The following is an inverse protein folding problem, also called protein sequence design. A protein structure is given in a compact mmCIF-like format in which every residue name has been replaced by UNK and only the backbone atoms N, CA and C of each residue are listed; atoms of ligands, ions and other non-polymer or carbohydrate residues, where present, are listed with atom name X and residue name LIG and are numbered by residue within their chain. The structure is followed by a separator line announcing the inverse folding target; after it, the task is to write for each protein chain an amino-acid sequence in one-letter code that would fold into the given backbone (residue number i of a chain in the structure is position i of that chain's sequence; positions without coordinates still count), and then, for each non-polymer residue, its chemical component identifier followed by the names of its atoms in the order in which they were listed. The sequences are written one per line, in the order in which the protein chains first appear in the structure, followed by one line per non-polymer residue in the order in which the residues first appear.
data_IF_503926640354
#
_entry.id   IF_503926640354
#
_cell.length_a   1.000
_cell.length_b   1.000
_cell.length_c   1.000
_cell.angle_alpha   90.00
_cell.angle_beta   90.00
_cell.angle_gamma   90.00
#
_symmetry.space_group_name_H-M   'P 1'
#
loop_
_entity.id
_entity.type
_entity.pdbx_description
1 polymer ?
#
# COMPACT_ATOMS: atom_id res chain seq x y z
N UNK A 1 7.30 26.35 20.00
CA UNK A 1 6.16 25.68 19.17
C UNK A 1 7.36 24.41 18.54
N UNK A 2 7.31 23.09 18.70
CA UNK A 2 8.32 22.00 18.17
C UNK A 2 8.12 22.48 16.41
N UNK A 3 8.88 23.02 15.68
CA UNK A 3 9.05 22.68 14.76
C UNK A 3 8.70 21.67 13.77
N UNK A 4 7.26 21.76 13.43
CA UNK A 4 6.97 20.27 12.18
C UNK A 4 8.10 20.47 11.08
N UNK A 5 8.76 19.43 11.20
CA UNK A 5 9.37 19.00 10.44
C UNK A 5 8.60 18.39 9.02
N UNK A 6 8.42 19.85 7.71
CA UNK A 6 7.71 19.05 6.87
C UNK A 6 8.16 17.93 5.74
N UNK A 7 8.16 16.72 6.13
CA UNK A 7 8.80 15.78 5.45
C UNK A 7 8.00 15.70 4.19
N UNK A 8 9.01 16.00 3.05
CA UNK A 8 8.32 15.56 1.36
C UNK A 8 7.76 14.15 1.43
N UNK A 9 7.04 14.15 0.16
CA UNK A 9 6.19 12.73 -0.42
C UNK A 9 7.40 11.86 -0.56
N UNK A 10 8.80 12.13 -0.75
CA UNK A 10 9.91 11.23 -1.22
C UNK A 10 10.13 10.52 0.13
N UNK A 11 10.66 11.56 0.96
CA UNK A 11 11.32 11.33 2.17
C UNK A 11 9.87 10.13 3.05
N UNK A 12 9.09 10.14 3.15
CA UNK A 12 8.00 9.32 3.67
C UNK A 12 8.03 8.17 2.40
N UNK A 13 8.00 8.31 1.47
CA UNK A 13 7.88 6.75 0.89
C UNK A 13 9.33 6.18 1.33
N UNK A 14 10.27 6.74 1.44
CA UNK A 14 11.52 6.18 1.28
C UNK A 14 11.53 5.28 3.32
N UNK A 15 10.99 6.63 4.20
CA UNK A 15 10.73 5.77 5.52
C UNK A 15 9.38 4.47 5.42
N UNK A 16 8.74 4.59 4.64
CA UNK A 16 8.07 3.17 4.18
C UNK A 16 8.66 1.89 3.55
N UNK A 17 9.57 2.47 2.52
CA UNK A 17 10.38 1.69 2.10
C UNK A 17 11.62 0.70 3.10
N UNK A 18 11.53 1.54 3.84
CA UNK A 18 12.92 1.11 5.45
C UNK A 18 12.00 0.35 6.24
N UNK A 19 10.54 0.45 6.57
CA UNK A 19 9.83 -0.23 7.54
C UNK A 19 9.22 -1.30 6.49
N UNK A 20 9.22 -1.45 5.27
CA UNK A 20 9.00 -3.00 4.58
C UNK A 20 9.96 -3.84 4.93
N UNK A 21 11.16 -3.22 4.12
CA UNK A 21 12.46 -4.01 4.81
C UNK A 21 12.74 -4.15 6.24
N UNK A 22 12.52 -3.51 7.40
CA UNK A 22 12.67 -4.17 8.71
C UNK A 22 11.81 -4.95 9.01
N UNK A 23 10.23 -5.01 8.37
CA UNK A 23 9.76 -5.87 8.79
C UNK A 23 9.61 -7.97 8.42
N UNK A 24 10.12 -7.73 7.52
CA UNK A 24 10.01 -8.65 6.82
C UNK A 24 11.04 -10.25 7.56
N UNK A 25 12.40 -9.69 8.46
CA UNK A 25 12.52 -10.71 9.26
C UNK A 25 11.87 -11.17 10.26
N UNK A 26 10.84 -10.26 11.07
CA UNK A 26 9.76 -10.66 11.98
C UNK A 26 8.41 -10.87 11.56
N UNK A 27 7.88 -10.84 10.44
CA UNK A 27 7.08 -11.81 9.54
C UNK A 27 6.24 -12.82 10.60
N UNK A 28 5.47 -12.95 11.57
CA UNK A 28 5.08 -13.99 11.86
C UNK A 28 5.32 -13.88 13.49
N UNK A 29 5.85 -12.95 13.84
CA UNK A 29 6.70 -12.75 15.38
C UNK A 29 5.74 -11.22 15.83
N UNK A 30 5.20 -10.96 17.27
CA UNK A 30 5.17 -9.90 17.94
C UNK A 30 5.70 -9.11 17.16
N UNK A 31 6.79 -8.93 17.55
CA UNK A 31 8.37 -7.84 17.29
C UNK A 31 7.41 -7.29 15.88
N UNK A 32 7.22 -7.54 14.54
CA UNK A 32 6.96 -6.88 13.67
C UNK A 32 5.65 -6.56 13.87
N UNK A 33 4.82 -6.02 14.75
CA UNK A 33 3.89 -5.01 15.55
C UNK A 33 4.56 -3.65 15.56
N UNK A 34 6.23 -3.95 15.93
CA UNK A 34 6.63 -2.31 16.25
C UNK A 34 6.97 -1.64 14.60
N UNK A 35 7.01 -2.29 13.43
CA UNK A 35 7.39 -2.26 12.09
C UNK A 35 5.86 -1.51 11.63
N UNK A 36 4.99 -2.57 11.80
CA UNK A 36 3.77 -2.47 11.31
C UNK A 36 2.84 -1.27 12.05
N UNK A 37 3.23 -0.72 13.16
CA UNK A 37 2.80 0.61 13.38
C UNK A 37 3.40 2.11 13.20
N UNK A 38 4.66 1.42 12.81
CA UNK A 38 5.71 2.82 12.29
C UNK A 38 4.49 2.90 10.52
N UNK A 39 5.02 2.05 10.07
CA UNK A 39 4.57 1.83 8.68
C UNK A 39 2.85 2.27 7.96
N UNK A 40 1.87 1.90 9.45
CA UNK A 40 0.42 2.39 8.95
C UNK A 40 0.59 3.71 9.39
N UNK A 41 1.54 4.55 10.41
CA UNK A 41 1.55 5.86 10.63
C UNK A 41 1.97 6.59 9.56
N UNK A 42 3.02 6.15 9.10
CA UNK A 42 3.80 6.40 7.72
C UNK A 42 2.42 6.55 6.95
N UNK A 43 1.98 5.84 6.29
CA UNK A 43 1.01 5.97 5.35
C UNK A 43 0.13 6.92 5.25
N UNK A 44 -0.26 6.69 6.71
CA UNK A 44 -1.48 7.50 7.23
C UNK A 44 -0.91 9.12 7.18
N UNK A 45 0.01 9.40 7.74
CA UNK A 45 0.85 10.69 6.95
C UNK A 45 0.59 11.90 5.59
N UNK A 46 1.51 10.09 4.98
CA UNK A 46 0.76 10.59 3.94
C UNK A 46 -0.33 10.85 3.08
N UNK A 47 -1.42 10.47 3.33
CA UNK A 47 -2.71 10.63 3.23
C UNK A 47 -3.08 11.90 3.53
N UNK A 48 -3.00 12.39 4.75
CA UNK A 48 -3.60 13.40 5.67
C UNK A 48 -2.73 14.72 5.06
N UNK A 49 -1.30 14.38 4.31
CA UNK A 49 -0.41 15.53 3.99
C UNK A 49 -0.73 15.58 2.38
N UNK A 50 -0.67 14.84 1.70
CA UNK A 50 -0.51 14.38 0.25
C UNK A 50 -1.60 14.22 -0.09
N UNK A 51 -2.64 14.02 -0.32
CA UNK A 51 -4.31 13.69 -0.40
C UNK A 51 -4.14 13.84 -2.27
N UNK A 52 -3.32 14.89 -3.00
CA UNK A 52 -3.68 14.60 -4.51
C UNK A 52 -2.30 14.40 -5.22
N UNK A 53 -1.50 13.63 -4.22
CA UNK A 53 -0.47 13.15 -5.17
C UNK A 53 -1.01 11.54 -5.80
N UNK A 54 -0.85 11.09 -6.90
CA UNK A 54 -0.72 9.49 -7.44
C UNK A 54 -0.28 8.49 -6.38
N UNK A 55 0.79 8.54 -6.54
CA UNK A 55 1.29 7.88 -5.27
C UNK A 55 0.81 7.66 -4.13
N UNK A 56 0.12 8.38 -3.87
CA UNK A 56 -0.90 8.74 -2.15
C UNK A 56 -1.53 7.18 -2.70
N UNK A 57 -2.39 7.51 -3.68
CA UNK A 57 -3.69 6.36 -4.23
C UNK A 57 -2.85 4.86 -4.19
N UNK A 58 -1.94 4.93 -4.35
CA UNK A 58 -1.32 3.27 -4.28
C UNK A 58 -0.74 2.87 -2.86
N UNK A 59 -0.59 4.21 -1.91
CA UNK A 59 -0.15 3.95 -1.03
C UNK A 59 -1.51 3.69 0.14
N UNK A 60 -2.86 4.29 -0.05
CA UNK A 60 -3.53 4.11 0.60
C UNK A 60 -4.55 3.11 0.32
N UNK A 61 -4.50 2.29 -1.04
CA UNK A 61 -4.70 0.95 -1.28
C UNK A 61 -3.92 -0.18 -0.51
N UNK A 62 -2.57 -0.32 -0.28
CA UNK A 62 -1.70 -0.91 0.67
C UNK A 62 -1.66 -0.59 1.76
N UNK A 63 -2.31 0.30 2.42
CA UNK A 63 -2.90 0.73 4.00
C UNK A 63 -4.25 -0.13 4.02
N UNK A 64 -4.99 0.47 3.58
CA UNK A 64 -6.35 -0.57 3.40
C UNK A 64 -6.32 -1.80 3.73
N UNK A 65 -5.39 -2.70 2.70
CA UNK A 65 -5.01 -3.83 2.70
C UNK A 65 -4.51 -4.75 3.90
N UNK A 66 -3.28 -3.75 4.86
CA UNK A 66 -2.88 -3.95 5.82
C UNK A 66 -3.23 -4.41 7.15
N UNK A 67 -4.09 -2.56 7.31
CA UNK A 67 -4.56 -2.06 8.29
C UNK A 67 -5.63 -2.88 8.45
N UNK A 68 -6.54 -3.38 7.83
CA UNK A 68 -8.03 -3.92 7.59
C UNK A 68 -7.48 -5.26 9.10
N UNK A 69 -8.79 -5.24 9.76
CA UNK A 69 -8.55 -6.63 10.67
C UNK A 69 -7.25 -6.83 11.01
N UNK A 70 -5.69 -5.84 11.31
CA UNK A 70 -4.64 -6.44 11.63
C UNK A 70 -4.03 -7.35 9.94
N UNK A 71 -4.77 -7.72 9.60
CA UNK A 71 -4.17 -8.47 7.94
C UNK A 71 -2.20 -8.18 8.18
N UNK A 72 -1.65 -6.91 8.31
CA UNK A 72 -0.20 -6.88 8.61
C UNK A 72 0.33 -8.29 8.98
N UNK A 73 -0.84 -8.83 9.90
CA UNK A 73 0.45 -9.84 10.74
C UNK A 73 -0.04 -11.55 9.78
N UNK A 74 -0.42 -11.22 8.73
CA UNK A 74 -0.92 -12.28 7.76
C UNK A 74 -0.03 -12.55 6.42
N UNK A 75 0.62 -11.62 6.16
CA UNK A 75 1.85 -11.31 4.94
C UNK A 75 2.84 -11.66 5.26
N UNK A 76 3.54 -12.15 4.60
CA UNK A 76 4.90 -12.82 4.26
C UNK A 76 6.00 -12.13 3.60
N UNK A 77 6.97 -12.14 4.40
CA UNK A 77 8.15 -11.49 3.58
C UNK A 77 8.82 -10.88 2.74
N UNK A 78 8.40 -11.80 1.73
CA UNK A 78 8.17 -11.46 0.57
C UNK A 78 6.86 -11.01 -0.57
N UNK A 79 5.88 -10.77 0.13
CA UNK A 79 4.75 -10.05 -0.12
C UNK A 79 5.63 -8.54 0.37
N UNK A 80 5.74 -8.11 1.11
CA UNK A 80 6.17 -6.50 2.06
C UNK A 80 7.67 -6.59 0.71
N UNK A 81 8.36 -7.61 0.63
CA UNK A 81 9.71 -7.18 -0.22
C UNK A 81 9.06 -6.34 -1.62
N UNK A 82 7.98 -7.44 -2.59
CA UNK A 82 6.93 -6.95 -3.49
C UNK A 82 7.11 -5.65 -3.78
N UNK A 83 6.15 -4.93 -2.54
CA UNK A 83 5.97 -3.59 -2.90
C UNK A 83 6.70 -2.60 -2.20
N UNK A 84 7.91 -2.94 -1.65
CA UNK A 84 9.46 -2.15 -1.46
C UNK A 84 10.13 -2.20 -3.04
N UNK A 85 9.89 -3.18 -3.50
CA UNK A 85 10.59 -3.03 -4.78
C UNK A 85 9.47 -1.94 -6.07
N UNK A 86 8.14 -2.36 -6.06
CA UNK A 86 7.15 -1.61 -6.71
C UNK A 86 7.31 -0.05 -5.85
N UNK A 87 7.53 0.23 -4.54
CA UNK A 87 7.90 2.15 -4.32
C UNK A 87 9.13 2.13 -5.01
N UNK A 88 10.27 1.14 -4.85
CA UNK A 88 11.03 2.03 -5.77
C UNK A 88 11.36 1.93 -6.97
N UNK A 89 10.58 1.64 -7.77
CA UNK A 89 10.64 2.20 -9.36
C UNK A 89 9.47 3.20 -9.66
N UNK A 90 8.24 3.43 -8.47
CA UNK A 90 7.71 4.56 -8.50
C UNK A 90 7.68 5.72 -7.89
N UNK A 91 8.73 5.90 -6.98
CA UNK A 91 9.04 6.94 -6.05
C UNK A 91 9.78 8.72 -6.70
N UNK A 92 9.99 8.04 -8.07
CA UNK A 92 10.52 9.35 -8.73
C UNK A 92 10.38 9.38 -10.04
N UNK A 93 9.33 8.49 -10.30
CA UNK A 93 8.37 9.11 -11.54
C UNK A 93 7.54 9.28 -11.75
N UNK A 94 7.02 10.67 -12.88
CA UNK A 94 5.82 10.75 -12.76
C UNK A 94 5.00 9.54 -12.87
N UNK A 95 3.40 9.68 -12.67
CA UNK A 95 2.87 8.54 -12.70
C UNK A 95 1.44 9.17 -12.95
N UNK A 96 1.06 8.69 -14.21
CA UNK A 96 -0.22 9.04 -14.94
C UNK A 96 -1.81 8.35 -13.75
N UNK A 97 -2.93 8.44 -14.39
CA UNK A 97 -3.99 7.15 -13.94
C UNK A 97 -3.89 6.07 -13.80
N UNK A 98 -2.90 5.38 -15.43
CA UNK A 98 -3.13 4.03 -15.47
C UNK A 98 -1.66 3.29 -15.41
N UNK A 99 -1.07 4.44 -14.80
CA UNK A 99 0.14 3.97 -13.52
C UNK A 99 -0.18 3.82 -12.13
N UNK A 100 -0.95 4.28 -11.96
CA UNK A 100 -1.71 4.16 -10.57
C UNK A 100 -2.36 2.90 -10.94
N UNK A 101 -3.60 2.71 -11.66
CA UNK A 101 -4.44 1.54 -12.36
C UNK A 101 -3.49 -0.02 -12.14
N UNK A 102 -2.13 0.29 -12.77
CA UNK A 102 -1.20 -1.29 -12.68
C UNK A 102 -0.33 -0.73 -11.89
N UNK A 103 -0.26 -0.15 -11.12
CA UNK A 103 0.31 -0.39 -9.16
C UNK A 103 -0.30 -0.98 -7.90
N UNK A 104 -1.64 -0.37 -8.57
CA UNK A 104 -2.70 -0.95 -7.64
C UNK A 104 -3.25 -2.61 -7.96
N UNK A 105 -2.86 -3.23 -8.99
CA UNK A 105 -3.26 -4.24 -9.17
C UNK A 105 -1.86 -5.38 -9.48
N UNK A 106 -0.75 -4.85 -9.25
CA UNK A 106 0.16 -5.15 -8.85
C UNK A 106 0.18 -5.59 -7.48
N UNK A 107 -0.34 -4.73 -6.61
CA UNK A 107 -0.10 -5.26 -4.84
C UNK A 107 -1.48 -6.26 -4.99
N UNK A 108 -2.41 -6.64 -5.66
CA UNK A 108 -3.42 -7.57 -5.59
C UNK A 108 -2.52 -9.15 -6.24
N UNK A 109 -1.38 -8.74 -6.89
CA UNK A 109 -0.80 -10.31 -7.77
C UNK A 109 -0.05 -10.12 -6.48
N UNK A 110 0.69 -9.15 -6.02
CA UNK A 110 1.08 -9.70 -4.98
C UNK A 110 0.44 -10.35 -3.74
N UNK A 111 -0.89 -10.52 -3.18
CA UNK A 111 -1.62 -11.43 -2.44
C UNK A 111 -2.09 -9.86 -2.17
N UNK A 112 -2.40 -8.83 -2.11
CA UNK A 112 -2.59 -7.63 -0.68
C UNK A 112 -4.18 -7.53 -1.97
N UNK A 113 -5.00 -7.66 -0.09
CA UNK A 113 -6.53 -7.34 -0.72
C UNK A 113 -6.82 -6.05 -0.38
N UNK A 114 -6.65 -5.25 -1.78
CA UNK A 114 -6.65 -3.94 -1.89
C UNK A 114 -8.42 -3.34 -2.01
N UNK A 115 -9.29 -3.94 -2.10
CA UNK A 115 -11.09 -3.99 -1.84
C UNK A 115 -11.45 -3.62 -1.18
N UNK A 116 -12.19 -2.31 -0.87
CA UNK A 116 -12.78 -1.55 -0.70
C UNK A 116 -13.50 -2.68 0.51
N UNK A 117 -13.44 -2.60 2.15
CA UNK A 117 -14.15 -3.48 2.76
C UNK A 117 -15.66 -4.33 2.45
N UNK A 118 -14.72 -5.73 2.28
CA UNK A 118 -16.21 -6.67 2.23
C UNK A 118 -16.38 -6.44 0.74
N UNK A 119 -16.37 -6.08 -0.24
CA UNK A 119 -16.75 -6.47 -1.69
C UNK A 119 -15.93 -7.51 -2.08
N UNK A 120 -16.61 -8.96 -2.03
CA UNK A 120 -16.80 -9.68 -3.05
C UNK A 120 -17.31 -9.48 -4.26
N UNK A 121 -16.54 -9.40 -5.51
CA UNK A 121 -16.90 -9.33 -6.82
C UNK A 121 -17.68 -10.63 -6.88
N UNK A 122 -18.58 -10.82 -6.92
CA UNK A 122 -19.52 -11.64 -6.77
C UNK A 122 -19.39 -12.00 -8.87
N UNK A 123 -18.91 -13.07 -9.09
CA UNK A 123 -18.27 -13.49 -10.27
C UNK A 123 -19.50 -13.82 -11.35
N UNK A 124 -20.73 -13.13 -11.08
CA UNK A 124 -21.75 -13.26 -11.80
C UNK A 124 -22.53 -12.07 -12.59
N UNK A 125 -21.46 -11.30 -13.02
CA UNK A 125 -22.04 -10.54 -13.87
C UNK A 125 -22.00 -11.52 -15.54
N UNK A 126 -23.52 -12.06 -15.91
CA UNK A 126 -23.73 -12.12 -16.94
C UNK A 126 -23.80 -10.95 -17.59
N UNK A 127 -22.69 -11.22 -18.68
CA UNK A 127 -22.77 -9.74 -19.70
C UNK A 127 -23.36 -10.23 -20.99
N UNK A 128 -24.49 -10.37 -20.31
CA UNK A 128 -26.01 -10.74 -21.31
C UNK A 128 -25.52 -10.20 -22.80
N UNK A 129 -25.54 -11.13 -23.84
CA UNK A 129 -25.21 -10.52 -25.57
C UNK A 129 -26.54 -9.82 -25.67
N UNK A 130 -26.47 -8.60 -25.72
CA UNK A 130 -27.40 -7.71 -26.25
C UNK A 130 -27.16 -7.68 -28.05
N UNK A 131 -27.49 -8.90 -28.89
CA UNK A 131 -27.28 -9.10 -30.03
C UNK A 131 -28.25 -7.73 -30.44
N UNK A 132 -28.15 -6.80 -31.30
CA UNK A 132 -29.06 -6.60 -32.47
C UNK A 132 -27.97 -6.03 -33.45
#
# INVERSE_FOLDING_TARGET
MPDVQLFSPKQLALSIQLDLQKIQPYCGTPIAAVYADSLLRTLRTIRDRFPLEPLTEILIAFYDAIAFENRWIDYQANQYQGVRDLLTTLVDSPLSNEDVEQAILKLEDLGFDTLPFGVEFNSGIDLGSDED
#
